data_IF_738816361249
#
_entry.id   IF_738816361249
#
_cell.length_a   1.000
_cell.length_b   1.000
_cell.length_c   1.000
_cell.angle_alpha   90.00
_cell.angle_beta   90.00
_cell.angle_gamma   90.00
#
_symmetry.space_group_name_H-M   'P 1'
#
loop_
_entity.id
_entity.type
_entity.pdbx_description
1 polymer ?
#
# COMPACT_ATOMS: atom_id res chain seq x y z
N UNK A 1 21.45 -10.27 -1.94
CA UNK A 1 20.15 -9.28 -2.81
C UNK A 1 18.90 -9.55 -1.51
N UNK A 2 18.49 -8.56 -1.85
CA UNK A 2 17.00 -8.58 -0.88
C UNK A 2 16.02 -9.10 -1.58
N UNK A 3 14.99 -10.19 -0.70
CA UNK A 3 13.95 -10.63 -1.66
C UNK A 3 13.23 -9.52 -1.51
N UNK A 4 12.58 -8.48 -0.09
CA UNK A 4 11.77 -7.70 0.17
C UNK A 4 11.45 -6.80 -1.01
N UNK A 5 10.53 -6.10 -1.10
CA UNK A 5 9.64 -5.32 -2.34
C UNK A 5 8.85 -4.32 -1.79
N UNK A 6 9.28 -3.00 -2.41
CA UNK A 6 8.06 -2.04 -1.94
C UNK A 6 6.73 -1.99 -3.31
N UNK A 7 5.88 -1.91 -2.78
CA UNK A 7 4.83 -1.59 -4.02
C UNK A 7 4.38 0.25 -3.38
N UNK A 8 4.28 0.71 -4.37
CA UNK A 8 3.89 1.89 -4.27
C UNK A 8 2.78 2.83 -5.14
N UNK A 9 1.65 3.32 -4.54
CA UNK A 9 0.49 2.94 -5.34
C UNK A 9 0.05 4.10 -5.17
N UNK A 10 -0.80 5.26 -6.05
CA UNK A 10 -1.49 6.43 -5.78
C UNK A 10 -2.64 6.28 -6.43
N UNK A 11 -3.40 7.15 -6.09
CA UNK A 11 -5.11 7.10 -6.49
C UNK A 11 -5.44 8.48 -5.83
N UNK A 12 -6.49 8.96 -6.79
CA UNK A 12 -7.86 9.87 -6.85
C UNK A 12 -9.21 9.34 -5.96
N UNK A 13 -9.23 10.04 -5.15
CA UNK A 13 -10.59 9.74 -4.48
C UNK A 13 -11.32 11.12 -4.05
N UNK A 14 -12.50 11.07 -4.78
CA UNK A 14 -12.92 12.16 -4.50
C UNK A 14 -14.20 12.68 -3.69
N UNK A 15 -14.64 11.22 -3.04
CA UNK A 15 -16.01 11.24 -2.03
C UNK A 15 -15.31 11.70 -0.65
N UNK A 16 -16.54 11.84 0.09
CA UNK A 16 -16.10 12.98 1.20
C UNK A 16 -15.42 11.67 2.54
N UNK A 17 -14.30 12.40 3.13
CA UNK A 17 -13.69 11.54 4.18
C UNK A 17 -14.49 11.70 5.83
N UNK A 18 -15.65 10.59 5.62
CA UNK A 18 -16.52 10.46 6.66
C UNK A 18 -15.77 9.58 7.55
N UNK A 19 -16.74 9.76 8.77
CA UNK A 19 -16.71 8.56 10.10
C UNK A 19 -16.56 7.39 9.72
N UNK A 20 -17.29 7.24 8.68
CA UNK A 20 -17.49 5.27 8.07
C UNK A 20 -16.49 5.05 6.69
N UNK A 21 -16.06 6.14 6.02
CA UNK A 21 -15.15 6.13 5.24
C UNK A 21 -13.72 5.65 5.99
N UNK A 22 -13.95 6.30 7.12
CA UNK A 22 -12.44 5.95 8.08
C UNK A 22 -12.42 4.55 8.52
N UNK A 23 -13.84 4.03 8.97
CA UNK A 23 -13.91 2.98 9.63
C UNK A 23 -14.16 1.88 8.35
N UNK A 24 -14.21 2.17 7.45
CA UNK A 24 -14.13 1.11 6.46
C UNK A 24 -12.35 0.75 5.97
N UNK A 25 -11.81 2.12 6.14
CA UNK A 25 -10.46 2.09 5.85
C UNK A 25 -9.85 0.82 7.37
N UNK A 26 -10.31 1.25 8.23
CA UNK A 26 -9.30 0.62 9.48
C UNK A 26 -9.97 -0.41 9.49
N UNK A 27 -10.98 -1.53 8.97
CA UNK A 27 -11.25 -2.68 8.67
C UNK A 27 -10.28 -3.23 7.73
N UNK A 28 -10.02 -2.52 6.40
CA UNK A 28 -9.14 -2.82 5.28
C UNK A 28 -7.86 -3.11 6.04
N UNK A 29 -7.06 -2.16 7.32
CA UNK A 29 -5.91 -1.87 7.98
C UNK A 29 -6.03 -3.76 8.55
N UNK A 30 -7.16 -3.90 9.06
CA UNK A 30 -7.01 -4.66 9.94
C UNK A 30 -6.57 -6.45 9.23
N UNK A 31 -7.22 -6.69 8.09
CA UNK A 31 -7.40 -7.42 7.32
C UNK A 31 -5.60 -7.63 6.60
N UNK A 32 -5.34 -6.07 6.65
CA UNK A 32 -4.01 -6.16 5.75
C UNK A 32 -2.78 -6.69 7.18
N UNK A 33 -3.30 -6.33 8.43
CA UNK A 33 -2.47 -6.68 9.25
C UNK A 33 -2.27 -7.85 9.35
N UNK A 34 -3.09 -9.21 9.00
CA UNK A 34 -3.25 -10.69 8.86
C UNK A 34 -3.12 -11.16 7.48
N UNK A 35 -2.10 -10.15 6.45
CA UNK A 35 -1.71 -11.25 5.45
C UNK A 35 -0.25 -11.31 5.59
N UNK A 36 -0.04 -12.46 5.53
CA UNK A 36 1.07 -13.08 5.60
C UNK A 36 2.59 -12.42 4.77
N UNK A 37 2.17 -11.55 3.88
CA UNK A 37 3.65 -11.14 3.18
C UNK A 37 3.26 -10.34 2.98
N UNK A 38 2.76 -9.81 3.80
CA UNK A 38 3.04 -7.61 4.52
C UNK A 38 3.48 -7.48 5.09
N UNK A 39 4.53 -6.37 5.12
CA UNK A 39 5.84 -6.34 6.68
C UNK A 39 4.51 -4.96 6.92
N UNK A 40 4.38 -4.10 6.30
CA UNK A 40 3.59 -2.90 6.97
C UNK A 40 3.40 -2.17 5.46
N UNK A 41 2.38 -1.35 5.96
CA UNK A 41 1.97 -0.14 4.94
C UNK A 41 1.24 0.81 5.67
N UNK A 42 1.92 2.16 5.13
CA UNK A 42 1.88 3.26 5.35
C UNK A 42 0.70 4.09 4.27
N UNK A 43 -0.04 4.51 5.01
CA UNK A 43 -1.22 5.38 4.08
C UNK A 43 -1.19 6.94 4.26
N UNK A 44 -1.35 6.91 3.01
CA UNK A 44 -0.71 9.04 2.60
C UNK A 44 -2.09 9.54 1.97
N UNK A 45 -2.14 10.75 2.14
CA UNK A 45 -2.41 11.31 1.60
C UNK A 45 -2.17 13.22 1.87
N UNK A 46 -1.75 13.77 0.28
CA UNK A 46 -1.68 15.13 0.33
C UNK A 46 -2.46 16.53 0.77
N UNK A 47 -2.48 16.86 1.64
CA UNK A 47 -3.40 17.50 2.28
C UNK A 47 -3.84 18.66 1.40
N UNK A 48 -4.82 18.85 1.32
CA UNK A 48 -5.69 20.28 0.52
C UNK A 48 -5.69 19.33 -1.18
N UNK A 49 -5.46 18.07 -1.19
CA UNK A 49 -6.08 17.83 -2.36
C UNK A 49 -6.66 15.95 -2.58
N UNK A 50 -7.01 15.56 -3.84
CA UNK A 50 -8.01 13.88 -3.80
C UNK A 50 -6.50 13.62 -3.93
N UNK A 51 -5.43 13.64 -3.78
CA UNK A 51 -4.67 12.74 -4.05
C UNK A 51 -4.25 11.41 -2.88
N UNK A 52 -4.79 10.41 -2.77
CA UNK A 52 -4.65 9.36 -1.59
C UNK A 52 -2.83 8.70 -2.03
N UNK A 53 -2.58 7.48 -1.40
CA UNK A 53 -1.58 6.79 -1.77
C UNK A 53 -1.16 5.65 -0.84
N UNK A 54 -0.53 4.99 -0.62
CA UNK A 54 0.37 3.86 0.25
C UNK A 54 1.37 3.51 -0.09
N UNK A 55 2.18 3.07 0.38
CA UNK A 55 3.61 2.48 0.77
C UNK A 55 3.85 1.23 1.40
N UNK A 56 3.73 0.04 0.65
CA UNK A 56 3.88 -1.43 1.31
C UNK A 56 4.92 -1.73 1.02
N UNK A 57 5.41 -2.81 2.02
CA UNK A 57 6.84 -3.22 2.53
C UNK A 57 6.66 -5.49 2.22
N UNK A 58 7.26 -5.48 1.31
CA UNK A 58 6.46 -6.91 1.12
C UNK A 58 7.80 -7.85 1.36
N UNK A 59 7.12 -9.40 1.70
CA UNK A 59 8.62 -9.99 2.09
C UNK A 59 9.12 -10.26 0.54
N UNK A 60 8.62 -10.53 -0.44
CA UNK A 60 8.86 -11.18 -1.38
C UNK A 60 7.67 -10.62 -2.88
N UNK A 61 8.18 -11.02 -4.31
CA UNK A 61 7.48 -10.75 -5.30
C UNK A 61 6.27 -11.30 -5.51
N UNK A 62 6.11 -12.79 -5.01
CA UNK A 62 5.30 -13.40 -5.37
C UNK A 62 4.07 -13.24 -4.50
N UNK A 63 4.12 -12.48 -3.07
CA UNK A 63 3.11 -12.11 -2.05
C UNK A 63 2.44 -10.72 -2.83
N UNK A 64 3.35 -10.08 -3.40
CA UNK A 64 3.21 -8.82 -4.41
C UNK A 64 1.87 -8.77 -4.78
N UNK A 65 2.61 -10.01 -6.02
CA UNK A 65 1.71 -9.85 -7.20
C UNK A 65 0.20 -10.52 -6.79
N UNK A 66 0.31 -11.47 -5.85
CA UNK A 66 -0.70 -12.07 -5.55
C UNK A 66 -2.04 -10.70 -4.55
N UNK A 67 -1.56 -10.11 -4.10
CA UNK A 67 -2.05 -8.96 -3.40
C UNK A 67 -2.47 -7.88 -4.20
N UNK A 68 -1.77 -7.34 -5.00
CA UNK A 68 -2.10 -6.40 -5.63
C UNK A 68 -2.94 -7.12 -6.80
N UNK A 69 -2.81 -7.94 -7.38
CA UNK A 69 -3.68 -8.52 -8.09
C UNK A 69 -5.51 -8.33 -7.57
N UNK A 70 -5.42 -9.06 -6.29
CA UNK A 70 -6.29 -8.88 -5.51
C UNK A 70 -7.18 -7.49 -4.91
N UNK A 71 -5.90 -6.61 -5.07
CA UNK A 71 -6.66 -4.92 -4.49
C UNK A 71 -6.92 -4.39 -5.59
N UNK A 72 -5.96 -4.46 -6.88
CA UNK A 72 -6.20 -3.40 -7.99
C UNK A 72 -7.96 -3.78 -8.22
N UNK A 73 -8.35 -5.11 -8.37
CA UNK A 73 -9.73 -5.85 -8.70
C UNK A 73 -10.99 -5.17 -8.07
N UNK A 74 -10.36 -5.03 -6.35
CA UNK A 74 -11.20 -4.04 -5.15
C UNK A 74 -11.55 -2.88 -5.48
N UNK A 75 -10.64 -2.16 -6.03
CA UNK A 75 -10.43 -0.43 -6.03
C UNK A 75 -11.60 -0.15 -7.24
N UNK A 76 -10.71 -1.08 -8.29
CA UNK A 76 -11.92 -0.92 -9.42
C UNK A 76 -13.25 -1.29 -9.57
N UNK A 77 -13.48 -2.27 -8.23
CA UNK A 77 -15.05 -2.40 -8.25
C UNK A 77 -16.23 -1.49 -7.22
N UNK A 78 -15.18 -0.45 -6.92
CA UNK A 78 -15.37 0.96 -5.98
C UNK A 78 -15.50 2.43 -6.57
N UNK A 79 -15.03 1.68 -8.15
CA UNK A 79 -14.81 3.15 -9.17
C UNK A 79 -13.47 3.70 -8.83
N UNK A 80 -12.45 3.04 -8.30
CA UNK A 80 -10.88 4.12 -8.20
C UNK A 80 -10.48 3.26 -9.88
N UNK A 81 -10.32 4.00 -10.64
CA UNK A 81 -9.76 3.73 -12.37
C UNK A 81 -8.32 4.28 -12.39
N UNK A 82 -8.49 5.13 -11.70
CA UNK A 82 -7.12 6.39 -11.97
C UNK A 82 -5.79 5.99 -11.00
N UNK A 83 -5.09 4.78 -11.28
CA UNK A 83 -4.50 4.20 -10.67
C UNK A 83 -2.82 4.70 -10.78
N UNK A 84 -1.60 4.80 -10.04
CA UNK A 84 -0.62 5.02 -10.71
C UNK A 84 0.14 3.98 -9.26
N UNK A 85 0.79 3.16 -10.31
CA UNK A 85 2.16 2.39 -8.80
C UNK A 85 3.00 1.99 -9.82
N UNK A 86 4.16 1.65 -8.65
CA UNK A 86 5.57 1.39 -9.13
C UNK A 86 5.97 0.41 -7.80
N UNK A 87 6.95 -0.17 -8.51
CA UNK A 87 7.30 -1.58 -8.13
C UNK A 87 8.75 -1.51 -7.46
N UNK A 88 8.98 -1.54 -6.41
CA UNK A 88 10.79 -0.67 -6.10
C UNK A 88 11.18 -2.07 -5.56
N UNK A 89 12.80 -2.46 -5.76
CA UNK A 89 13.57 -3.57 -5.07
C UNK A 89 14.18 -2.78 -3.34
N UNK A 90 14.38 -3.29 -2.86
CA UNK A 90 15.30 -2.17 -1.94
C UNK A 90 16.53 -2.34 -2.02
N UNK A 91 17.28 -1.24 -1.63
CA UNK A 91 18.41 -0.99 -1.48
C UNK A 91 19.03 -1.25 -0.14
N UNK A 92 18.70 -2.46 0.57
CA UNK A 92 18.80 -3.07 1.76
C UNK A 92 19.78 -2.62 2.94
N UNK A 93 21.15 -2.83 2.52
CA UNK A 93 22.05 -2.31 3.63
C UNK A 93 22.37 -0.86 3.76
N UNK A 94 21.65 -0.06 2.39
CA UNK A 94 21.82 1.30 3.05
C UNK A 94 20.72 2.05 3.24
N UNK A 95 19.46 1.33 3.37
CA UNK A 95 18.09 1.66 4.04
C UNK A 95 17.94 1.42 5.49
N UNK A 96 19.02 0.22 5.91
CA UNK A 96 18.89 -0.46 7.29
C UNK A 96 20.26 0.74 8.07
N UNK A 97 21.10 1.29 7.22
CA UNK A 97 21.64 2.05 7.78
C UNK A 97 21.19 3.54 8.45
N UNK A 98 19.77 3.82 7.55
CA UNK A 98 18.97 4.77 7.77
C UNK A 98 18.02 4.56 9.00
N UNK A 99 18.05 3.33 9.20
CA UNK A 99 16.68 2.60 10.29
C UNK A 99 16.08 2.38 9.46
N UNK A 100 15.48 2.03 8.16
CA UNK A 100 14.56 1.40 7.63
C UNK A 100 13.75 0.60 8.54
N UNK A 101 12.44 0.20 8.80
CA UNK A 101 11.96 -0.94 9.29
C UNK A 101 11.28 -2.09 8.32
N UNK A 102 12.90 -3.12 8.29
CA UNK A 102 13.22 -3.85 7.64
C UNK A 102 12.61 -5.42 8.16
N UNK A 103 12.26 -5.45 8.78
CA UNK A 103 11.81 -6.26 9.97
C UNK A 103 10.69 -7.18 10.25
#
# INVERSE_FOLDING_TARGET
MSTLKVWDIHLRYDGPITDEFMEGNRKLAESIAEEPGILWKIWTHEAGTNHFGSTYLFKNIEYLEEYRKMHLKRLNAIGITDIKEHVFDILEDLSRVDHAPLD
#
